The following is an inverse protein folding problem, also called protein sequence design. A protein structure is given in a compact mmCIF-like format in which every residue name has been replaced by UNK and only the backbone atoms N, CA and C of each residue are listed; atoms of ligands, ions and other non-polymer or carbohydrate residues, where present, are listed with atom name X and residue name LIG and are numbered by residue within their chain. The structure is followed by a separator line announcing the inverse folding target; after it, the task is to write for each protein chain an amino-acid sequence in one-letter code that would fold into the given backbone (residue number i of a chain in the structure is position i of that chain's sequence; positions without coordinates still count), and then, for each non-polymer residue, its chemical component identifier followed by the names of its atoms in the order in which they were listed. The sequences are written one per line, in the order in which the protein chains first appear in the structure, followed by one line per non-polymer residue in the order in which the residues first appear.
data_IF_973892470206
#
_entry.id   IF_973892470206
#
_cell.length_a   1.000
_cell.length_b   1.000
_cell.length_c   1.000
_cell.angle_alpha   90.00
_cell.angle_beta   90.00
_cell.angle_gamma   90.00
#
_symmetry.space_group_name_H-M   'P 1'
#
loop_
_entity.id
_entity.type
_entity.pdbx_description
1 polymer ?
#
# COMPACT_ATOMS: atom_id res chain seq x y z
N UNK A 1 -43.40 -45.19 -50.15
CA UNK A 1 -42.27 -45.64 -49.87
C UNK A 1 -41.91 -43.82 -49.42
N UNK A 2 -41.76 -43.76 -48.50
CA UNK A 2 -41.44 -42.57 -47.81
C UNK A 2 -39.59 -42.17 -47.38
N UNK A 3 -39.03 -41.33 -47.92
CA UNK A 3 -37.27 -40.98 -46.80
C UNK A 3 -37.57 -40.27 -45.76
N UNK A 4 -37.03 -40.67 -44.90
CA UNK A 4 -36.98 -39.89 -43.40
C UNK A 4 -36.02 -38.62 -43.70
N UNK A 5 -36.48 -37.47 -43.68
CA UNK A 5 -35.48 -36.10 -43.46
C UNK A 5 -34.28 -36.58 -42.02
N UNK A 6 -33.55 -36.68 -41.95
CA UNK A 6 -32.60 -36.71 -40.68
C UNK A 6 -32.09 -35.12 -40.30
N UNK A 7 -33.03 -34.37 -39.62
CA UNK A 7 -32.30 -33.04 -39.08
C UNK A 7 -30.72 -32.97 -38.28
N UNK A 8 -30.22 -32.93 -39.09
CA UNK A 8 -28.70 -32.75 -38.07
C UNK A 8 -28.80 -31.32 -37.73
N UNK A 9 -28.95 -31.29 -36.17
CA UNK A 9 -29.01 -30.31 -35.38
C UNK A 9 -27.59 -29.97 -35.03
N UNK A 10 -26.84 -29.21 -35.64
CA UNK A 10 -25.38 -28.50 -35.13
C UNK A 10 -25.85 -27.78 -34.24
N UNK A 11 -25.28 -28.47 -33.14
CA UNK A 11 -24.66 -27.73 -31.57
C UNK A 11 -24.16 -27.01 -31.62
N UNK A 12 -23.87 -25.82 -32.20
CA UNK A 12 -22.54 -24.64 -31.91
C UNK A 12 -22.27 -24.21 -30.63
N UNK A 13 -21.39 -25.45 -30.16
CA UNK A 13 -20.85 -24.90 -28.70
C UNK A 13 -19.59 -23.91 -28.70
N UNK A 14 -20.06 -22.55 -28.67
CA UNK A 14 -19.13 -21.56 -28.31
C UNK A 14 -18.38 -21.45 -27.29
N UNK A 15 -17.25 -21.83 -27.16
CA UNK A 15 -16.46 -22.03 -26.16
C UNK A 15 -15.78 -20.39 -26.02
N UNK A 16 -16.64 -19.69 -25.24
CA UNK A 16 -16.07 -18.95 -24.09
C UNK A 16 -14.89 -18.88 -23.88
N UNK A 17 -13.98 -18.82 -24.33
CA UNK A 17 -12.48 -18.65 -23.52
C UNK A 17 -12.56 -17.20 -22.78
N UNK A 18 -13.36 -17.76 -21.59
CA UNK A 18 -12.72 -17.08 -19.81
C UNK A 18 -11.52 -16.54 -20.17
N UNK A 19 -11.14 -15.81 -20.43
CA UNK A 19 -9.23 -14.92 -20.38
C UNK A 19 -9.15 -15.39 -19.15
N UNK A 20 -8.24 -15.77 -18.47
CA UNK A 20 -8.44 -16.07 -16.57
C UNK A 20 -7.74 -14.07 -16.36
N UNK A 21 -8.87 -13.40 -15.57
CA UNK A 21 -8.59 -12.27 -15.23
C UNK A 21 -7.66 -12.09 -14.32
N UNK A 22 -6.41 -11.83 -14.81
CA UNK A 22 -5.07 -11.92 -14.21
C UNK A 22 -5.28 -10.81 -13.35
N UNK A 23 -5.14 -11.45 -11.83
CA UNK A 23 -4.84 -10.26 -11.09
C UNK A 23 -4.36 -9.14 -11.25
N UNK A 24 -4.56 -8.38 -11.12
CA UNK A 24 -3.57 -6.92 -10.99
C UNK A 24 -2.60 -7.09 -9.89
N UNK A 25 -1.59 -7.84 -10.21
CA UNK A 25 -0.61 -7.53 -8.68
C UNK A 25 -0.43 -6.38 -8.96
N UNK A 26 -0.74 -5.02 -8.13
CA UNK A 26 0.01 -3.92 -7.98
C UNK A 26 0.99 -4.20 -7.50
N UNK A 27 2.64 -3.48 -8.46
CA UNK A 27 4.19 -3.76 -8.64
C UNK A 27 4.16 -5.38 -8.78
N UNK A 28 5.73 -5.28 -9.35
CA UNK A 28 6.67 -6.09 -9.83
C UNK A 28 7.52 -6.20 -8.47
N UNK A 29 7.58 -6.13 -7.47
CA UNK A 29 8.24 -6.05 -6.17
C UNK A 29 7.12 -7.03 -5.07
N UNK A 30 8.06 -7.65 -4.45
CA UNK A 30 8.31 -8.87 -3.67
C UNK A 30 8.69 -7.90 -2.31
N UNK A 31 8.45 -7.26 -1.56
CA UNK A 31 9.17 -6.46 -0.67
C UNK A 31 9.53 -7.57 0.59
N UNK A 32 11.33 -7.01 0.80
CA UNK A 32 11.98 -8.08 1.81
C UNK A 32 11.14 -6.83 3.28
N UNK A 33 10.67 -7.68 4.29
CA UNK A 33 10.65 -7.12 5.43
C UNK A 33 12.44 -6.87 6.28
N UNK A 34 11.47 -5.94 6.76
CA UNK A 34 12.72 -5.38 7.90
C UNK A 34 12.25 -5.39 9.51
N UNK A 35 12.90 -4.42 10.43
CA UNK A 35 12.57 -5.36 11.36
C UNK A 35 11.30 -4.27 11.82
N UNK A 36 11.17 -3.14 11.30
CA UNK A 36 9.45 -2.55 11.57
C UNK A 36 8.28 -3.29 10.95
N UNK A 37 8.92 -3.59 9.76
CA UNK A 37 7.63 -4.66 8.92
C UNK A 37 7.41 -5.39 9.82
N UNK A 38 8.08 -6.43 10.24
CA UNK A 38 8.51 -7.34 10.96
C UNK A 38 7.67 -7.75 12.18
N UNK A 39 7.95 -6.84 13.18
CA UNK A 39 7.18 -6.19 13.97
C UNK A 39 5.87 -5.67 14.25
N UNK A 40 5.69 -4.92 13.08
CA UNK A 40 4.02 -5.18 12.78
C UNK A 40 3.23 -6.10 12.38
N UNK A 41 3.69 -7.07 11.87
CA UNK A 41 3.03 -8.23 11.50
C UNK A 41 3.12 -9.30 12.49
N UNK A 42 3.49 -9.35 13.44
CA UNK A 42 3.83 -9.94 14.78
C UNK A 42 2.66 -9.37 15.78
N UNK A 43 2.52 -7.88 15.46
CA UNK A 43 1.53 -7.04 16.42
C UNK A 43 0.06 -7.19 16.16
N UNK A 44 0.38 -7.49 14.65
CA UNK A 44 -1.31 -7.72 13.90
C UNK A 44 -1.72 -8.85 14.02
N UNK A 45 -1.48 -9.68 14.08
CA UNK A 45 -1.36 -11.49 14.37
C UNK A 45 -1.70 -11.33 15.96
N UNK A 46 -1.24 -10.22 16.79
CA UNK A 46 -1.76 -10.54 18.26
C UNK A 46 -2.97 -10.15 18.47
N UNK A 47 -2.82 -8.66 18.34
CA UNK A 47 -4.56 -8.14 17.75
C UNK A 47 -5.78 -8.76 17.03
N UNK A 48 -4.96 -9.55 16.09
CA UNK A 48 -6.22 -10.24 15.95
C UNK A 48 -6.66 -11.31 16.66
N UNK A 49 -5.76 -12.02 17.13
CA UNK A 49 -5.83 -13.07 18.10
C UNK A 49 -6.64 -12.75 19.61
N UNK A 50 -6.49 -11.48 19.67
CA UNK A 50 -7.09 -10.81 21.35
C UNK A 50 -6.13 -10.76 22.02
N UNK A 51 -5.24 -10.77 21.84
CA UNK A 51 -3.63 -10.92 22.41
C UNK A 51 -3.29 -9.60 22.75
N UNK A 52 -3.81 -8.99 23.09
CA UNK A 52 -3.62 -7.31 23.56
C UNK A 52 -2.50 -7.45 24.65
N UNK A 53 -2.43 -7.86 25.37
CA UNK A 53 -1.35 -7.59 26.44
C UNK A 53 -0.09 -8.09 25.89
N UNK A 54 0.07 -8.86 24.79
CA UNK A 54 1.28 -9.32 23.98
C UNK A 54 1.49 -8.39 22.89
N UNK A 55 0.39 -7.53 22.51
CA UNK A 55 0.70 -6.62 21.01
C UNK A 55 1.26 -5.65 22.19
N UNK A 56 0.74 -5.16 23.13
CA UNK A 56 1.41 -4.20 23.95
C UNK A 56 2.74 -3.95 24.15
N UNK A 57 2.96 -5.63 24.56
CA UNK A 57 5.03 -5.83 24.56
C UNK A 57 5.42 -5.57 24.01
N UNK A 58 5.60 -6.31 23.10
CA UNK A 58 5.43 -6.33 21.04
C UNK A 58 5.82 -4.68 21.16
N UNK A 59 5.10 -4.08 20.91
CA UNK A 59 4.75 -2.40 20.89
C UNK A 59 6.16 -1.72 21.47
N UNK A 60 5.95 -1.70 22.87
CA UNK A 60 6.54 -1.00 23.88
C UNK A 60 8.21 -1.25 23.60
N UNK A 61 8.50 -2.67 23.45
CA UNK A 61 9.77 -2.57 23.07
C UNK A 61 10.65 -2.87 21.67
N UNK A 62 9.36 -2.94 20.54
CA UNK A 62 9.41 -3.02 19.27
C UNK A 62 10.45 -1.73 18.82
N UNK A 63 10.86 -2.24 17.52
CA UNK A 63 11.17 -0.99 16.61
C UNK A 63 10.57 -0.38 16.09
N UNK A 64 8.88 -0.74 15.71
CA UNK A 64 7.98 -0.05 15.55
C UNK A 64 7.45 1.27 16.48
N UNK A 65 7.34 1.20 17.51
CA UNK A 65 7.50 2.30 18.64
C UNK A 65 8.22 3.36 18.86
N UNK A 66 9.58 2.82 18.45
CA UNK A 66 11.21 4.08 18.52
C UNK A 66 10.90 4.25 17.29
N UNK A 67 10.85 3.84 16.12
CA UNK A 67 10.57 4.69 14.94
C UNK A 67 9.36 5.86 15.08
N UNK A 68 8.28 5.28 15.68
CA UNK A 68 7.30 6.38 15.70
C UNK A 68 7.49 7.48 16.43
N UNK A 69 8.26 7.58 17.65
CA UNK A 69 9.08 8.77 18.33
C UNK A 69 10.42 9.27 18.00
N UNK A 70 10.83 8.18 16.76
CA UNK A 70 12.31 9.37 16.54
C UNK A 70 11.85 10.43 15.28
N UNK A 71 10.22 9.61 14.74
CA UNK A 71 9.51 10.61 13.82
C UNK A 71 8.34 11.73 14.04
N UNK A 72 8.48 11.79 15.81
CA UNK A 72 7.18 12.29 16.18
C UNK A 72 6.92 13.71 15.52
N UNK A 73 8.27 14.64 15.32
CA UNK A 73 7.69 15.86 14.80
C UNK A 73 7.36 15.83 13.02
N UNK A 74 6.92 14.80 12.64
CA UNK A 74 6.77 14.25 11.29
C UNK A 74 5.13 13.79 11.08
N UNK A 75 5.08 13.19 12.20
CA UNK A 75 3.57 12.45 12.90
C UNK A 75 2.25 13.75 13.46
N UNK A 76 1.05 12.81 13.32
CA UNK A 76 -0.03 13.91 14.05
C UNK A 76 0.25 13.64 15.46
N UNK A 77 0.00 14.30 15.76
CA UNK A 77 0.32 15.30 17.86
C UNK A 77 0.18 13.52 18.00
N UNK A 78 0.72 13.40 19.19
CA UNK A 78 0.34 12.37 19.95
C UNK A 78 0.21 10.67 19.54
N UNK A 79 0.45 10.66 18.19
CA UNK A 79 -0.01 9.39 17.65
C UNK A 79 0.43 8.31 18.11
N UNK A 80 1.76 8.55 18.84
CA UNK A 80 2.48 7.18 19.21
C UNK A 80 1.54 7.06 20.71
N UNK A 81 1.35 8.27 21.62
CA UNK A 81 0.62 7.76 22.55
C UNK A 81 -0.57 7.58 22.93
N UNK A 82 -1.36 7.67 21.55
CA UNK A 82 -2.52 7.21 21.43
C UNK A 82 -2.91 5.45 21.08
N UNK A 83 -1.79 5.33 20.09
CA UNK A 83 -1.94 4.00 19.57
C UNK A 83 -1.27 2.80 20.69
N UNK A 84 -0.72 3.49 21.39
CA UNK A 84 -0.26 2.85 22.88
C UNK A 84 -1.11 2.54 24.05
N UNK A 85 -1.94 3.77 24.09
CA UNK A 85 -3.43 3.69 24.62
C UNK A 85 -4.34 2.85 24.22
N UNK A 86 -4.46 2.80 22.85
CA UNK A 86 -5.36 1.66 21.93
C UNK A 86 -5.26 0.16 22.47
N UNK A 87 -3.97 0.23 22.70
CA UNK A 87 -3.37 -1.55 22.97
C UNK A 87 -3.59 -1.90 24.38
N UNK A 88 -3.73 -0.48 25.42
CA UNK A 88 -4.34 -1.21 27.08
C UNK A 88 -5.50 -0.91 27.19
N UNK A 89 -6.50 -0.25 26.37
CA UNK A 89 -7.82 -0.40 26.09
C UNK A 89 -8.42 -1.83 25.45
N UNK A 90 -7.76 -2.55 24.96
CA UNK A 90 -7.75 -3.82 23.94
C UNK A 90 -8.69 -3.01 22.27
N UNK A 91 -8.63 -1.92 21.82
CA UNK A 91 -9.22 -1.30 20.83
C UNK A 91 -8.48 -1.74 19.29
N UNK A 92 -9.36 -2.56 19.17
CA UNK A 92 -8.24 -3.05 17.91
C UNK A 92 -8.10 -2.03 16.81
N UNK A 93 -9.50 -1.31 16.45
CA UNK A 93 -9.83 -0.47 15.73
C UNK A 93 -8.70 0.81 15.36
N UNK A 94 -8.61 1.63 16.81
CA UNK A 94 -7.60 2.52 17.10
C UNK A 94 -6.58 2.21 16.90
N UNK A 95 -5.98 1.26 17.16
CA UNK A 95 -4.86 0.10 17.17
C UNK A 95 -4.33 0.48 15.50
N UNK A 96 -5.10 -0.36 14.45
CA UNK A 96 -5.46 -0.51 12.94
C UNK A 96 -5.10 0.78 12.27
N UNK A 97 -5.44 2.09 13.58
CA UNK A 97 -6.00 3.04 12.87
C UNK A 97 -4.35 3.94 13.06
N UNK A 98 -3.83 3.85 13.78
CA UNK A 98 -2.49 4.61 14.67
C UNK A 98 -1.44 3.99 13.72
N UNK A 99 -1.66 2.79 12.97
CA UNK A 99 -0.45 1.70 12.30
C UNK A 99 -0.46 2.24 10.65
N UNK A 100 -1.98 2.15 10.41
CA UNK A 100 -2.36 2.96 9.36
C UNK A 100 -1.96 4.08 8.99
N UNK A 101 -2.10 4.96 9.91
CA UNK A 101 -1.41 6.33 9.49
C UNK A 101 0.07 6.51 9.58
N UNK A 102 0.53 5.98 10.40
CA UNK A 102 2.54 5.83 10.60
C UNK A 102 2.61 5.15 9.44
N UNK A 103 2.33 4.31 8.92
CA UNK A 103 2.90 3.42 7.72
C UNK A 103 2.72 4.47 6.28
N UNK A 104 1.49 5.04 6.08
CA UNK A 104 1.23 6.01 5.50
C UNK A 104 2.05 7.28 5.73
N UNK A 105 2.50 7.98 6.38
CA UNK A 105 3.56 8.80 6.57
C UNK A 105 5.00 8.27 6.03
N UNK A 106 5.33 7.17 6.32
CA UNK A 106 6.59 6.33 5.92
C UNK A 106 6.65 6.23 4.55
N UNK A 107 5.70 5.79 3.78
CA UNK A 107 5.03 6.10 2.70
C UNK A 107 5.37 7.46 2.01
N UNK A 108 4.70 8.47 2.36
CA UNK A 108 4.88 9.98 2.20
C UNK A 108 6.32 10.22 1.71
N UNK A 109 6.68 10.07 2.82
CA UNK A 109 8.36 10.88 3.34
C UNK A 109 9.29 9.89 2.12
N UNK A 110 8.94 8.69 2.02
CA UNK A 110 9.91 8.17 0.75
C UNK A 110 9.53 8.98 -0.27
N UNK A 111 8.07 8.73 -0.58
CA UNK A 111 7.65 9.69 -1.99
C UNK A 111 8.29 11.50 -2.18
N UNK A 112 8.12 11.72 -1.33
CA UNK A 112 8.62 13.31 -0.70
C UNK A 112 10.24 13.65 -1.04
N UNK A 113 11.03 12.39 -0.54
CA UNK A 113 11.91 12.11 -0.97
C UNK A 113 12.79 11.55 -2.35
N UNK A 114 12.04 11.18 -2.78
CA UNK A 114 12.08 10.53 -4.37
C UNK A 114 12.05 12.07 -4.87
N UNK A 115 11.13 13.05 -4.70
CA UNK A 115 10.92 13.93 -5.44
C UNK A 115 11.98 15.08 -5.31
N UNK A 116 12.65 15.29 -4.33
CA UNK A 116 14.07 15.79 -3.96
C UNK A 116 14.44 15.53 -4.82
N UNK A 117 15.32 13.56 -4.38
CA UNK A 117 16.49 13.77 -5.68
C UNK A 117 16.22 13.25 -6.89
N UNK A 118 15.15 13.71 -7.48
CA UNK A 118 15.10 13.18 -8.81
C UNK A 118 15.15 14.75 -9.21
N UNK A 119 14.77 16.01 -8.51
CA UNK A 119 14.99 17.69 -8.59
C UNK A 119 16.42 18.05 -8.85
N UNK A 120 17.17 16.98 -7.51
CA UNK A 120 18.45 16.85 -7.28
C UNK A 120 19.64 16.49 -8.72
N UNK A 121 18.84 15.85 -9.55
CA UNK A 121 19.63 15.75 -10.79
C UNK A 121 19.64 13.74 -10.61
N UNK A 122 19.12 13.36 -9.66
CA UNK A 122 19.61 11.70 -9.74
C UNK A 122 18.85 10.99 -10.46
N UNK A 123 20.10 9.74 -11.17
CA UNK A 123 19.42 8.98 -12.45
C UNK A 123 17.72 9.00 -12.06
N UNK A 124 16.34 8.91 -13.18
CA UNK A 124 15.25 8.71 -12.73
C UNK A 124 15.37 7.01 -12.47
N UNK A 125 15.36 6.40 -13.38
CA UNK A 125 15.19 5.00 -13.27
C UNK A 125 15.32 4.12 -12.13
N UNK A 126 16.51 4.14 -11.65
CA UNK A 126 17.23 3.24 -10.50
C UNK A 126 17.02 4.32 -9.22
N UNK A 127 16.47 5.33 -9.21
CA UNK A 127 16.13 5.87 -8.00
C UNK A 127 14.61 5.41 -7.82
N UNK A 128 13.40 5.87 -9.27
CA UNK A 128 12.77 5.62 -8.96
C UNK A 128 11.90 4.04 -8.54
N UNK A 129 12.69 3.25 -8.78
CA UNK A 129 12.65 1.89 -8.68
C UNK A 129 12.59 1.36 -7.49
N UNK A 130 14.00 2.07 -6.74
CA UNK A 130 14.24 1.88 -5.34
C UNK A 130 13.33 2.41 -4.65
N UNK A 131 12.36 3.79 -4.58
CA UNK A 131 11.47 4.73 -3.90
C UNK A 131 10.47 3.72 -3.79
N UNK A 132 10.01 3.28 -5.25
CA UNK A 132 8.78 2.62 -6.02
C UNK A 132 8.69 1.57 -4.49
N UNK A 133 9.92 0.79 -4.55
CA UNK A 133 10.11 -0.26 -3.88
C UNK A 133 9.82 -0.48 -2.25
N UNK A 134 10.19 0.58 -1.57
CA UNK A 134 10.44 1.51 -0.75
C UNK A 134 8.67 1.72 -0.16
N UNK A 135 8.12 2.69 -0.84
CA UNK A 135 7.40 2.69 -0.29
C UNK A 135 5.71 1.81 -0.29
N UNK A 136 6.12 0.67 -1.46
CA UNK A 136 5.57 -0.41 -1.52
C UNK A 136 5.11 -1.18 -0.23
N UNK A 137 6.51 -1.87 0.01
CA UNK A 137 6.96 -2.03 1.42
C UNK A 137 5.92 -1.85 2.52
N UNK A 138 5.63 -0.44 2.89
CA UNK A 138 4.96 -0.02 4.38
C UNK A 138 3.47 -0.32 3.57
N UNK A 139 2.99 0.49 2.55
CA UNK A 139 1.68 0.60 2.07
C UNK A 139 1.03 -0.54 2.00
N UNK A 140 1.56 -2.15 1.50
CA UNK A 140 0.64 -3.03 1.23
C UNK A 140 0.58 -3.42 2.68
N UNK A 141 1.00 -3.14 3.81
CA UNK A 141 0.63 -3.74 4.92
C UNK A 141 -0.61 -3.31 5.13
N UNK A 142 -1.04 -2.21 5.05
CA UNK A 142 -1.53 -1.26 5.17
C UNK A 142 -3.24 -0.95 4.28
N UNK A 143 -2.62 -1.26 3.03
CA UNK A 143 -3.66 -0.95 2.32
C UNK A 143 -5.24 -1.67 2.31
N UNK A 144 -5.44 -2.50 2.62
CA UNK A 144 -7.01 -3.57 3.37
C UNK A 144 -7.45 -2.29 4.26
N UNK A 145 -6.25 -1.88 5.34
CA UNK A 145 -7.00 -0.99 6.31
C UNK A 145 -7.82 0.37 5.89
N UNK A 146 -6.99 0.93 4.48
CA UNK A 146 -7.28 2.02 3.64
C UNK A 146 -8.75 1.41 3.33
N UNK A 147 -8.70 0.52 2.19
CA UNK A 147 -9.26 -0.08 1.16
C UNK A 147 -11.18 0.07 2.19
N UNK A 148 -10.66 -0.69 3.44
CA UNK A 148 -11.92 -0.45 4.06
C UNK A 148 -12.72 0.82 4.79
N UNK A 149 -11.32 1.67 5.35
CA UNK A 149 -12.07 3.32 5.74
C UNK A 149 -12.34 4.05 4.38
N UNK A 150 -11.39 3.74 3.51
CA UNK A 150 -12.05 5.06 1.63
C UNK A 150 -11.38 4.27 1.17
N UNK A 151 -12.02 3.36 0.65
CA UNK A 151 -12.34 2.81 -1.01
C UNK A 151 -11.26 3.07 -1.97
N UNK A 152 -11.94 4.81 -2.16
CA UNK A 152 -11.55 5.64 -3.27
C UNK A 152 -9.83 6.16 -3.09
N UNK A 153 -9.24 6.44 -1.87
CA UNK A 153 -7.96 6.53 -1.46
C UNK A 153 -6.90 5.35 -2.35
N UNK A 154 -7.71 4.24 -1.50
CA UNK A 154 -7.04 2.73 -1.98
C UNK A 154 -6.61 2.65 -3.45
N UNK A 155 -7.85 2.54 -4.07
CA UNK A 155 -7.74 2.90 -5.61
C UNK A 155 -6.93 3.85 -6.35
N UNK A 156 -6.84 5.12 -5.66
CA UNK A 156 -6.14 6.25 -5.82
C UNK A 156 -4.53 5.94 -5.64
N UNK A 157 -4.36 5.30 -4.74
CA UNK A 157 -3.18 5.10 -4.38
C UNK A 157 -2.68 4.04 -5.21
N UNK A 158 -3.14 2.75 -5.50
CA UNK A 158 -2.98 1.63 -6.36
C UNK A 158 -2.52 2.34 -8.20
N UNK A 159 -3.59 3.22 -8.15
CA UNK A 159 -3.13 3.76 -9.37
C UNK A 159 -2.16 5.04 -9.69
N UNK A 160 -2.09 5.52 -8.71
CA UNK A 160 -0.60 6.24 -8.73
C UNK A 160 0.59 5.70 -8.99
N UNK A 161 0.52 4.73 -8.07
CA UNK A 161 1.34 3.35 -7.59
C UNK A 161 1.87 3.29 -9.39
N UNK A 162 0.73 2.63 -9.72
CA UNK A 162 1.14 1.34 -11.24
C UNK A 162 1.21 2.41 -12.25
N UNK A 163 0.56 3.87 -12.47
CA UNK A 163 1.48 5.13 -12.84
C UNK A 163 2.96 5.27 -13.03
N UNK A 164 3.31 5.54 -11.88
CA UNK A 164 4.97 5.53 -11.42
C UNK A 164 5.37 4.43 -11.49
N UNK A 165 5.27 3.17 -11.11
CA UNK A 165 5.91 1.74 -11.56
C UNK A 165 6.16 1.85 -13.75
N UNK A 166 5.21 2.17 -14.02
CA UNK A 166 5.14 2.23 -15.52
C UNK A 166 6.41 3.05 -16.27
N UNK A 167 6.34 4.33 -15.56
CA UNK A 167 7.50 5.00 -16.21
C UNK A 167 8.85 4.03 -15.94
N UNK A 168 9.20 3.62 -14.64
CA UNK A 168 10.67 3.00 -14.19
C UNK A 168 10.89 1.65 -14.82
N UNK A 169 9.86 0.85 -15.26
CA UNK A 169 9.45 -0.21 -16.28
C UNK A 169 10.42 -0.31 -17.26
N UNK A 170 11.48 -1.50 -17.48
CA UNK A 170 12.31 -1.45 -18.70
C UNK A 170 11.42 -1.70 -19.81
N UNK A 171 10.85 -0.29 -21.24
CA UNK A 171 9.92 -0.32 -21.78
C UNK A 171 10.95 -1.61 -22.48
N UNK A 172 10.31 -1.84 -23.98
CA UNK A 172 10.97 -2.25 -24.95
C UNK A 172 11.44 -1.37 -25.95
N UNK A 173 11.02 -0.27 -25.54
CA UNK A 173 11.92 0.85 -26.36
C UNK A 173 12.57 2.01 -25.57
N UNK A 174 13.32 2.49 -25.22
CA UNK A 174 15.10 3.06 -24.76
C UNK A 174 13.94 4.87 -24.95
N UNK A 175 12.83 4.80 -24.68
CA UNK A 175 12.44 6.29 -24.34
C UNK A 175 13.32 6.47 -22.72
N UNK A 176 13.72 7.50 -22.93
CA UNK A 176 14.72 8.61 -21.90
C UNK A 176 13.50 8.60 -20.33
N UNK A 177 13.58 7.92 -19.18
CA UNK A 177 12.85 7.63 -18.20
C UNK A 177 12.28 9.57 -17.75
N UNK A 178 11.30 10.18 -18.39
CA UNK A 178 11.43 11.76 -17.51
C UNK A 178 10.74 12.00 -16.22
N UNK A 179 12.33 12.30 -15.81
CA UNK A 179 12.66 13.00 -14.02
C UNK A 179 10.73 14.01 -13.96
N UNK A 180 10.97 14.69 -14.46
CA UNK A 180 9.36 15.51 -14.80
C UNK A 180 8.40 14.50 -13.95
N UNK A 181 8.14 13.71 -15.24
CA UNK A 181 6.77 12.70 -15.01
C UNK A 181 6.96 11.87 -13.91
N UNK A 182 8.15 11.57 -13.31
CA UNK A 182 7.98 10.82 -12.37
C UNK A 182 8.29 11.26 -11.18
N UNK A 183 8.63 12.44 -11.01
CA UNK A 183 8.50 13.75 -10.12
C UNK A 183 6.99 13.68 -9.57
N UNK A 184 6.56 14.01 -10.91
CA UNK A 184 4.80 14.39 -10.75
C UNK A 184 4.46 13.23 -9.65
N UNK A 185 4.40 11.95 -10.37
CA UNK A 185 3.69 11.03 -9.98
C UNK A 185 4.35 10.44 -8.31
N UNK A 186 5.72 10.77 -8.04
CA UNK A 186 5.81 10.74 -6.49
C UNK A 186 5.34 11.95 -5.67
N UNK A 187 5.05 12.97 -6.15
CA UNK A 187 4.01 14.53 -5.59
C UNK A 187 2.62 13.55 -5.06
N UNK A 188 1.70 13.19 -6.47
CA UNK A 188 0.54 12.54 -6.54
C UNK A 188 0.51 11.22 -5.22
N UNK A 189 1.47 10.25 -5.49
CA UNK A 189 1.69 9.53 -4.18
C UNK A 189 1.36 10.04 -2.59
N UNK A 190 2.75 11.30 -2.40
CA UNK A 190 2.69 11.89 -1.04
C UNK A 190 1.48 12.73 -1.05
N UNK A 191 0.49 13.39 -1.86
CA UNK A 191 -0.74 13.95 -1.72
C UNK A 191 -1.87 12.71 -1.27
N UNK A 192 -1.96 11.58 -2.11
CA UNK A 192 -3.07 10.56 -1.26
C UNK A 192 -2.48 10.40 0.14
N UNK A 193 -1.06 9.71 0.42
CA UNK A 193 -0.94 9.32 1.96
C UNK A 193 -1.03 10.76 2.66
N UNK A 194 -0.81 12.16 2.22
CA UNK A 194 -1.31 12.58 3.05
C UNK A 194 -2.79 13.29 3.31
N UNK A 195 -3.83 12.90 2.63
CA UNK A 195 -5.04 12.38 2.84
C UNK A 195 -5.33 11.57 3.62
N UNK A 196 -4.72 10.53 3.74
CA UNK A 196 -5.23 9.00 4.43
C UNK A 196 -4.50 9.75 5.96
N UNK A 197 -3.16 10.43 5.92
CA UNK A 197 -2.96 10.09 7.75
C UNK A 197 -4.22 11.46 8.02
N UNK A 198 -4.10 12.63 7.39
CA UNK A 198 -5.18 13.59 8.08
C UNK A 198 -6.99 13.58 7.86
N UNK A 199 -7.13 12.01 7.10
CA UNK A 199 -8.44 11.42 7.31
C UNK A 199 -9.00 11.64 8.72
N UNK A 200 -10.43 12.11 8.91
CA UNK A 200 -11.09 12.50 10.42
C UNK A 200 -11.56 10.32 10.96
N UNK A 201 -11.86 10.45 11.98
CA UNK A 201 -12.13 9.00 12.35
C UNK A 201 -13.94 8.39 11.67
N UNK A 202 -13.63 7.52 11.23
CA UNK A 202 -15.03 6.45 10.57
C UNK A 202 -15.95 7.56 11.96
N UNK A 203 -17.20 7.79 11.39
CA UNK A 203 -18.43 7.99 12.55
C UNK A 203 -18.72 5.97 13.30
N UNK A 204 -18.59 6.45 14.32
CA UNK A 204 -19.09 5.41 15.07
C UNK A 204 -20.45 4.85 15.34
N UNK A 205 -20.60 3.58 14.35
CA UNK A 205 -21.82 2.89 13.87
C UNK A 205 -22.50 2.66 14.71
#
# INVERSE_FOLDING_TARGET
MRPACASALALLLTLLAVAPATAHHTGTYTPKDNAITTNFKQLKFSVQAGKFDVARRLFDDGPLRREMRARAAALPDGLEARTRAAFDAGDAAEVERGLMIFFAALGRDLALEADRQLAAGAAPAPTGSRFLEAIWRYYNLVDFAVSRRDARASVAMRLAYDDAEALVRPAAAPAAVSAARLRESFRRIADILSGIIHAPPAPVR
#
